data_IF_224143775156
#
_entry.id   IF_224143775156
#
_cell.length_a   1.000
_cell.length_b   1.000
_cell.length_c   1.000
_cell.angle_alpha   90.00
_cell.angle_beta   90.00
_cell.angle_gamma   90.00
#
_symmetry.space_group_name_H-M   'P 1'
#
loop_
_entity.id
_entity.type
_entity.pdbx_description
1 polymer ?
#
# COMPACT_ATOMS: atom_id res chain seq x y z
N UNK A 1 1.61 9.83 24.65
CA UNK A 1 0.85 8.53 24.05
C UNK A 1 -0.24 9.37 23.11
N UNK A 2 -0.33 8.04 22.17
CA UNK A 2 -1.87 8.45 21.01
C UNK A 2 -3.07 8.74 21.75
N UNK A 3 -3.23 7.53 22.82
CA UNK A 3 -4.79 7.80 23.66
C UNK A 3 -4.77 9.15 24.33
N UNK A 4 -4.12 9.63 24.77
CA UNK A 4 -4.13 11.20 25.33
C UNK A 4 -4.57 11.98 23.95
N UNK A 5 -3.54 12.19 22.91
CA UNK A 5 -4.06 12.60 21.90
C UNK A 5 -5.41 12.68 21.19
N UNK A 6 -6.41 11.19 21.28
CA UNK A 6 -7.21 11.21 20.71
C UNK A 6 -8.45 12.00 21.87
N UNK A 7 -7.92 11.51 23.45
CA UNK A 7 -9.26 11.86 24.08
C UNK A 7 -9.36 13.15 24.48
N UNK A 8 -8.42 14.14 24.79
CA UNK A 8 -7.91 15.15 25.31
C UNK A 8 -7.55 16.60 24.66
N UNK A 9 -7.17 16.57 23.83
CA UNK A 9 -6.27 17.53 22.72
C UNK A 9 -7.20 17.56 21.48
N UNK A 10 -8.12 18.47 22.03
CA UNK A 10 -9.21 18.84 20.87
C UNK A 10 -8.46 19.41 19.76
N UNK A 11 -7.51 20.24 20.05
CA UNK A 11 -7.13 21.30 19.40
C UNK A 11 -5.43 20.69 18.23
N UNK A 12 -5.61 19.38 18.35
CA UNK A 12 -4.00 18.81 17.64
C UNK A 12 -4.83 19.33 16.39
N UNK A 13 -3.55 19.29 15.50
CA UNK A 13 -3.92 19.89 13.75
C UNK A 13 -4.28 18.76 12.96
N UNK A 14 -3.99 17.42 13.38
CA UNK A 14 -4.61 16.44 12.36
C UNK A 14 -5.75 15.97 12.77
N UNK A 15 -6.46 16.36 14.07
CA UNK A 15 -7.91 16.25 14.64
C UNK A 15 -8.89 17.21 14.03
N UNK A 16 -8.25 18.77 13.86
CA UNK A 16 -8.73 19.95 13.33
C UNK A 16 -9.00 19.39 11.51
N UNK A 17 -7.98 18.95 10.90
CA UNK A 17 -7.81 18.57 9.49
C UNK A 17 -9.12 17.46 9.54
N UNK A 18 -9.20 16.24 9.98
CA UNK A 18 -10.05 15.31 10.12
C UNK A 18 -11.42 15.86 10.17
N UNK A 19 -11.78 16.57 11.32
CA UNK A 19 -13.12 16.98 11.43
C UNK A 19 -13.50 18.21 10.04
N UNK A 20 -12.79 18.35 9.60
CA UNK A 20 -13.13 19.82 7.98
C UNK A 20 -14.10 18.24 7.71
N UNK A 21 -12.82 16.65 6.72
CA UNK A 21 -13.71 16.40 6.56
C UNK A 21 -15.02 15.82 6.77
N UNK A 22 -15.19 15.40 8.22
CA UNK A 22 -16.21 14.92 8.85
C UNK A 22 -17.50 16.12 8.67
N UNK A 23 -17.28 16.94 8.89
CA UNK A 23 -18.48 18.33 8.32
C UNK A 23 -18.52 18.57 6.81
N UNK A 24 -18.06 17.76 5.94
CA UNK A 24 -18.43 18.53 4.60
C UNK A 24 -17.64 19.49 4.36
N UNK A 25 -16.93 20.65 5.12
CA UNK A 25 -15.78 20.98 4.82
C UNK A 25 -14.68 21.00 4.08
N UNK A 26 -14.23 19.94 3.48
CA UNK A 26 -13.06 19.57 3.16
C UNK A 26 -13.92 17.97 2.93
N UNK A 27 -12.84 17.76 1.64
CA UNK A 27 -13.07 16.17 0.89
C UNK A 27 -11.83 15.26 1.15
N UNK A 28 -10.87 15.60 1.60
CA UNK A 28 -9.83 15.12 2.13
C UNK A 28 -8.60 15.64 2.90
N UNK A 29 -8.08 15.04 3.71
CA UNK A 29 -6.72 15.40 5.01
C UNK A 29 -5.89 15.02 4.37
N UNK A 30 -4.51 15.72 4.26
CA UNK A 30 -3.12 15.23 3.95
C UNK A 30 -2.48 15.95 5.56
N UNK A 31 -1.96 14.94 5.90
CA UNK A 31 -0.70 14.97 7.09
C UNK A 31 0.80 14.32 7.16
N UNK A 32 1.63 15.24 7.14
CA UNK A 32 2.91 14.98 7.29
C UNK A 32 3.62 14.43 8.72
N UNK A 33 2.29 14.05 9.59
CA UNK A 33 2.73 13.54 11.11
C UNK A 33 2.83 11.86 10.88
N UNK A 34 2.59 11.55 12.63
CA UNK A 34 2.79 10.04 13.00
C UNK A 34 1.70 9.46 12.02
N UNK A 35 1.57 8.44 11.36
CA UNK A 35 0.94 7.61 10.44
C UNK A 35 0.22 7.34 11.75
N UNK A 36 0.78 6.14 12.26
CA UNK A 36 -0.52 5.76 13.77
C UNK A 36 -1.42 6.45 14.86
N UNK A 37 -1.18 7.90 15.10
CA UNK A 37 -1.88 9.04 15.09
C UNK A 37 -2.87 9.54 14.27
N UNK A 38 -2.34 9.83 13.08
CA UNK A 38 -3.76 10.21 11.98
C UNK A 38 -4.83 9.11 11.88
N UNK A 39 -4.29 7.34 12.04
CA UNK A 39 -5.21 6.64 11.56
C UNK A 39 -6.02 6.42 13.09
N UNK A 40 -5.68 6.31 14.08
CA UNK A 40 -6.34 6.27 15.37
C UNK A 40 -7.25 7.65 15.27
N UNK A 41 -6.99 8.61 14.95
CA UNK A 41 -7.91 10.43 14.84
C UNK A 41 -8.59 9.56 13.93
N UNK A 42 -8.81 9.40 12.80
CA UNK A 42 -9.07 9.36 11.89
C UNK A 42 -10.06 8.13 11.77
N UNK A 43 -10.04 6.90 12.52
CA UNK A 43 -10.78 5.87 12.90
C UNK A 43 -11.93 6.54 14.01
N UNK A 44 -11.30 7.20 15.06
CA UNK A 44 -12.46 7.76 15.84
C UNK A 44 -12.93 8.92 15.48
N UNK A 45 -13.03 9.68 14.79
CA UNK A 45 -13.74 10.50 14.46
C UNK A 45 -14.72 10.77 13.18
N UNK A 46 -13.93 9.97 12.07
CA UNK A 46 -14.87 9.57 11.07
C UNK A 46 -15.49 7.82 11.18
N UNK A 47 -15.08 7.00 12.25
CA UNK A 47 -15.56 6.15 12.21
C UNK A 47 -15.35 4.56 10.81
N UNK A 48 -15.61 3.80 10.46
CA UNK A 48 -15.43 2.56 9.76
C UNK A 48 -16.43 2.84 9.26
N UNK A 49 -16.65 2.37 8.37
CA UNK A 49 -18.18 1.95 7.31
C UNK A 49 -18.41 0.82 8.08
N UNK A 50 -20.30 0.25 7.86
CA UNK A 50 -20.62 -1.10 8.22
C UNK A 50 -20.22 -2.23 7.37
N UNK A 51 -19.80 -3.16 8.59
CA UNK A 51 -19.18 -4.10 7.55
C UNK A 51 -17.21 -4.05 8.28
N UNK A 52 -16.79 -2.86 7.90
CA UNK A 52 -15.70 -2.47 8.27
C UNK A 52 -14.69 -2.46 9.29
N UNK A 53 -14.26 -3.58 10.33
CA UNK A 53 -13.37 -2.85 11.78
C UNK A 53 -12.76 -2.61 11.83
N UNK A 54 -11.47 -2.33 10.37
CA UNK A 54 -10.40 -1.33 11.13
C UNK A 54 -10.02 -1.02 9.33
N UNK A 55 -9.59 0.73 9.34
CA UNK A 55 -8.94 1.32 8.17
C UNK A 55 -8.07 0.54 8.04
N UNK A 56 -7.47 0.09 6.73
CA UNK A 56 -5.81 -0.04 6.01
C UNK A 56 -5.06 1.21 5.48
N UNK A 57 -3.65 1.37 5.43
CA UNK A 57 -2.96 2.02 4.75
C UNK A 57 -3.20 1.23 3.06
N UNK A 58 -3.04 2.37 1.80
CA UNK A 58 -3.12 1.35 0.61
C UNK A 58 -1.77 2.48 -0.10
N UNK A 59 -0.87 1.65 -0.72
CA UNK A 59 -0.34 2.39 -1.52
C UNK A 59 0.40 1.99 -2.62
N UNK A 60 -0.05 2.51 -4.13
CA UNK A 60 0.67 1.72 -5.43
C UNK A 60 1.87 1.82 -5.34
N UNK A 61 2.49 0.53 -6.30
CA UNK A 61 3.84 0.13 -5.95
C UNK A 61 4.11 0.06 -7.61
N UNK A 62 4.75 0.87 -8.20
CA UNK A 62 5.26 0.99 -9.67
C UNK A 62 5.49 -0.78 -10.27
N UNK A 63 5.22 -1.23 -10.86
CA UNK A 63 5.28 -2.78 -11.47
C UNK A 63 6.07 -2.46 -13.34
N UNK A 64 6.23 -3.96 -13.99
CA UNK A 64 6.79 -3.98 -15.10
C UNK A 64 6.20 -3.40 -15.73
N UNK A 65 4.91 -4.00 -16.13
CA UNK A 65 3.71 -3.36 -16.65
C UNK A 65 3.92 -2.12 -17.17
N UNK A 66 4.34 -1.09 -16.47
CA UNK A 66 4.15 0.92 -16.45
C UNK A 66 2.99 0.97 -16.04
N UNK A 67 2.33 0.15 -15.15
CA UNK A 67 1.43 0.66 -14.11
C UNK A 67 1.46 0.46 -12.71
N UNK A 68 0.96 0.40 -11.82
CA UNK A 68 1.10 -0.04 -10.52
C UNK A 68 0.18 -0.62 -9.69
N UNK A 69 0.88 -1.83 -8.57
CA UNK A 69 -0.42 -2.53 -8.37
C UNK A 69 -0.49 -1.79 -6.95
N UNK A 70 -1.61 -1.85 -6.31
CA UNK A 70 -1.77 -1.68 -4.96
C UNK A 70 -1.61 -2.65 -4.35
N UNK A 71 -1.11 -2.51 -2.73
CA UNK A 71 -0.56 -2.79 -1.86
C UNK A 71 -1.70 -2.69 -0.56
N UNK A 72 -2.45 -3.23 0.25
CA UNK A 72 -3.10 -3.08 1.22
C UNK A 72 -2.81 -4.15 2.19
N UNK A 73 -2.23 -4.53 3.78
CA UNK A 73 -2.03 -3.34 4.27
C UNK A 73 -0.32 -2.80 4.34
N UNK A 74 -0.09 -1.22 4.40
CA UNK A 74 1.23 -0.55 4.41
C UNK A 74 1.41 -0.51 6.08
N UNK A 75 0.96 -0.60 7.04
CA UNK A 75 1.21 -0.33 8.48
C UNK A 75 0.36 0.51 9.33
N UNK A 76 -1.33 0.04 9.04
CA UNK A 76 -1.97 0.16 9.80
C UNK A 76 -1.96 -0.60 10.71
N UNK A 77 -2.26 -2.20 10.63
CA UNK A 77 -2.63 -3.36 11.37
C UNK A 77 -1.99 -4.62 11.32
N UNK A 78 -1.28 -4.34 12.61
CA UNK A 78 0.22 -5.24 12.65
C UNK A 78 -0.47 -6.32 12.66
N UNK A 79 -1.41 -6.70 13.77
CA UNK A 79 -1.97 -7.77 14.05
C UNK A 79 -3.34 -7.94 13.27
N UNK A 80 -3.78 -9.08 12.06
CA UNK A 80 -4.57 -9.23 11.25
C UNK A 80 -5.36 -10.38 11.46
N UNK A 81 -6.79 -10.76 11.70
CA UNK A 81 -7.47 -12.06 11.48
C UNK A 81 -7.80 -12.04 9.65
N UNK A 82 -7.92 -13.47 9.33
CA UNK A 82 -8.53 -13.82 8.40
C UNK A 82 -9.59 -12.95 7.29
N UNK A 83 -10.70 -12.48 8.52
CA UNK A 83 -11.91 -11.48 8.41
C UNK A 83 -11.14 -9.87 7.77
N UNK A 84 -10.48 -9.21 8.18
CA UNK A 84 -9.32 -8.04 8.55
C UNK A 84 -9.23 -8.52 7.17
N UNK A 85 -8.02 -9.58 6.05
CA UNK A 85 -7.74 -9.24 5.03
C UNK A 85 -8.57 -9.68 4.06
N UNK A 86 -9.79 -10.04 4.08
CA UNK A 86 -10.77 -10.08 3.76
C UNK A 86 -11.69 -8.62 3.44
N UNK A 87 -11.78 -7.91 4.47
CA UNK A 87 -12.29 -6.48 4.13
C UNK A 87 -11.32 -5.74 3.84
N UNK A 88 -9.88 -6.04 3.86
CA UNK A 88 -8.91 -5.48 2.79
C UNK A 88 -8.80 -5.49 1.35
N UNK A 89 -9.48 -6.67 1.41
CA UNK A 89 -9.67 -7.05 -0.03
C UNK A 89 -10.79 -6.20 -1.18
N UNK A 90 -11.70 -6.29 -0.35
CA UNK A 90 -13.06 -5.68 -0.36
C UNK A 90 -12.63 -4.21 -0.78
N UNK A 91 -11.88 -3.41 0.11
CA UNK A 91 -11.95 -2.09 0.04
C UNK A 91 -10.96 -1.64 -0.67
N UNK A 92 -10.35 -2.20 -1.15
CA UNK A 92 -8.81 -2.14 -2.45
C UNK A 92 -9.87 -2.45 -3.33
N UNK A 93 -10.81 -3.50 -3.63
CA UNK A 93 -11.29 -3.67 -4.54
C UNK A 93 -11.96 -2.56 -4.96
N UNK A 94 -12.61 -2.04 -4.10
CA UNK A 94 -13.94 -1.04 -4.59
C UNK A 94 -12.65 0.30 -4.76
N UNK A 95 -11.50 -0.02 -3.99
CA UNK A 95 -10.67 1.84 -4.43
C UNK A 95 -10.10 1.69 -6.26
N UNK A 96 -9.78 0.31 -6.59
CA UNK A 96 -9.02 0.72 -7.82
C UNK A 96 -10.29 0.17 -8.65
N UNK A 97 -11.68 -0.08 -8.48
CA UNK A 97 -12.38 -0.14 -9.60
C UNK A 97 -12.51 1.40 -9.66
N UNK A 98 -12.46 2.37 -8.38
CA UNK A 98 -13.12 3.94 -8.91
C UNK A 98 -12.01 4.25 -9.92
N UNK A 99 -10.44 4.19 -9.10
CA UNK A 99 -9.53 4.92 -9.50
C UNK A 99 -9.28 4.58 -10.99
N UNK A 100 -9.40 3.31 -11.25
CA UNK A 100 -9.01 2.79 -12.81
C UNK A 100 -9.76 2.53 -13.48
N UNK A 101 -11.47 2.72 -13.69
CA UNK A 101 -11.83 2.23 -14.40
C UNK A 101 -12.05 0.58 -14.42
N UNK A 102 -11.64 -0.04 -13.39
CA UNK A 102 -11.84 -1.04 -13.73
C UNK A 102 -12.82 -1.93 -12.89
N UNK A 103 -14.32 -2.56 -13.52
CA UNK A 103 -14.80 -2.81 -12.31
C UNK A 103 -14.81 -4.54 -11.69
N UNK A 104 -13.71 -4.94 -12.01
CA UNK A 104 -13.14 -6.47 -11.53
C UNK A 104 -11.71 -6.27 -11.25
N UNK A 105 -11.00 -5.49 -10.33
CA UNK A 105 -9.71 -5.66 -10.62
C UNK A 105 -9.55 -7.09 -9.66
N UNK A 106 -7.80 -7.72 -10.13
CA UNK A 106 -7.54 -9.15 -9.35
C UNK A 106 -6.87 -8.71 -8.22
N UNK A 107 -7.44 -9.60 -7.57
CA UNK A 107 -6.66 -9.45 -6.23
C UNK A 107 -5.61 -10.54 -6.05
N UNK A 108 -4.71 -10.84 -5.52
CA UNK A 108 -3.87 -11.66 -4.39
C UNK A 108 -3.52 -11.71 -3.39
N UNK A 109 -3.78 -12.88 -2.49
CA UNK A 109 -3.30 -12.81 -1.13
C UNK A 109 -1.89 -12.65 -1.57
N UNK A 110 -1.41 -11.91 -0.03
CA UNK A 110 0.62 -12.33 -0.23
C UNK A 110 0.87 -13.72 0.92
N UNK A 111 1.64 -14.23 0.17
CA UNK A 111 2.08 -15.22 0.26
C UNK A 111 3.57 -15.64 0.82
N UNK A 112 4.20 -16.92 1.08
CA UNK A 112 5.76 -17.75 0.76
C UNK A 112 5.57 -18.31 -0.10
N UNK A 113 4.57 -18.74 -0.85
CA UNK A 113 4.17 -19.52 -2.18
C UNK A 113 2.89 -19.58 -2.45
N UNK A 114 2.48 -19.78 -3.86
CA UNK A 114 1.74 -19.73 -4.49
C UNK A 114 0.38 -20.58 -4.46
N UNK A 115 0.82 -22.22 -3.50
CA UNK A 115 0.19 -23.37 -3.03
C UNK A 115 -0.48 -22.80 -1.53
N UNK A 116 -1.94 -23.25 -1.90
CA UNK A 116 -2.61 -23.05 -0.63
C UNK A 116 -2.46 -23.94 0.80
N UNK A 117 -1.55 -24.73 0.69
CA UNK A 117 -1.16 -25.58 1.92
C UNK A 117 0.02 -24.29 3.06
N UNK A 118 0.90 -23.23 1.77
CA UNK A 118 1.67 -22.10 2.29
C UNK A 118 1.12 -21.28 3.29
N UNK A 119 2.40 -20.70 4.31
CA UNK A 119 1.80 -19.46 5.05
C UNK A 119 1.21 -20.20 5.94
N UNK A 120 1.00 -18.92 7.25
CA UNK A 120 0.52 -18.82 8.68
C UNK A 120 -1.52 -19.77 8.18
N UNK A 121 -1.84 -20.14 9.55
CA UNK A 121 -3.23 -20.59 9.47
C UNK A 121 -3.97 -19.40 9.41
N UNK A 122 -3.50 -17.90 9.73
CA UNK A 122 -4.42 -16.68 8.94
C UNK A 122 -4.55 -16.44 7.86
N UNK A 123 -3.18 -16.87 7.24
CA UNK A 123 -3.27 -16.77 5.87
C UNK A 123 -4.58 -17.67 4.71
N UNK A 124 -3.96 -19.30 5.47
CA UNK A 124 -5.08 -20.01 4.99
C UNK A 124 -6.53 -20.11 5.10
N UNK A 125 -7.19 -19.30 6.34
CA UNK A 125 -8.12 -19.32 6.66
C UNK A 125 -8.79 -17.93 5.89
N UNK A 126 -7.47 -16.88 5.39
CA UNK A 126 -7.84 -15.42 4.81
C UNK A 126 -8.34 -16.03 3.44
N UNK A 127 -7.53 -17.13 2.87
CA UNK A 127 -7.50 -17.82 1.58
C UNK A 127 -8.68 -18.27 0.87
N UNK A 128 -9.72 -18.75 1.94
CA UNK A 128 -11.04 -19.60 1.97
C UNK A 128 -11.50 -18.80 2.22
N UNK A 129 -11.78 -17.99 2.72
CA UNK A 129 -12.96 -16.74 2.69
C UNK A 129 -12.91 -15.55 1.33
N UNK A 130 -11.64 -15.65 0.77
CA UNK A 130 -11.26 -14.71 -0.32
C UNK A 130 -11.85 -15.66 -1.27
N UNK A 131 -11.89 -16.95 -1.46
CA UNK A 131 -12.63 -17.85 -2.15
C UNK A 131 -13.74 -18.24 -1.99
N UNK A 132 -14.49 -18.15 -0.99
CA UNK A 132 -15.76 -18.37 -1.23
C UNK A 132 -16.34 -16.95 -1.40
N UNK A 133 -15.56 -15.45 -1.36
CA UNK A 133 -16.13 -14.16 -1.67
C UNK A 133 -16.59 -14.14 -3.32
N UNK A 134 -15.09 -14.89 -3.70
CA UNK A 134 -14.93 -14.89 -5.38
C UNK A 134 -15.89 -15.58 -6.00
N UNK A 135 -16.35 -16.91 -5.02
CA UNK A 135 -17.19 -18.05 -5.77
C UNK A 135 -18.70 -17.25 -5.52
N UNK A 136 -18.93 -16.19 -5.10
CA UNK A 136 -19.89 -15.79 -4.58
C UNK A 136 -20.24 -14.59 -5.72
N UNK A 137 -19.22 -14.43 -6.47
CA UNK A 137 -18.90 -13.21 -7.34
C UNK A 137 -18.95 -11.86 -7.26
N UNK A 138 -18.32 -11.67 -5.33
CA UNK A 138 -18.53 -10.13 -4.54
C UNK A 138 -17.20 -10.11 -4.91
N UNK A 139 -15.59 -10.81 -5.24
CA UNK A 139 -14.27 -10.33 -5.47
C UNK A 139 -13.84 -11.36 -6.76
N UNK A 140 -12.82 -10.82 -7.74
CA UNK A 140 -11.85 -11.40 -8.50
C UNK A 140 -10.45 -11.94 -7.89
N UNK A 141 -10.70 -12.98 -7.36
CA UNK A 141 -9.95 -13.21 -6.11
C UNK A 141 -8.77 -14.04 -6.87
N UNK A 142 -7.62 -13.88 -7.52
CA UNK A 142 -6.49 -14.93 -8.70
C UNK A 142 -5.94 -15.81 -7.58
N UNK A 143 -5.74 -15.98 -6.17
CA UNK A 143 -4.95 -16.68 -5.24
C UNK A 143 -3.92 -15.87 -4.49
N UNK A 144 -2.96 -16.94 -4.78
CA UNK A 144 -1.84 -16.73 -3.44
C UNK A 144 -0.99 -16.03 -4.35
N UNK A 145 0.02 -14.85 -3.73
CA UNK A 145 1.38 -14.47 -4.42
C UNK A 145 2.10 -14.26 -3.68
N UNK A 146 3.40 -14.09 -4.58
CA UNK A 146 4.51 -13.98 -3.94
C UNK A 146 5.29 -12.46 -4.05
N UNK A 147 6.04 -11.87 -2.81
CA UNK A 147 6.01 -10.13 -3.02
C UNK A 147 7.06 -9.85 -3.97
N UNK A 148 7.58 -10.79 -5.40
CA UNK A 148 8.19 -10.65 -6.02
C UNK A 148 6.63 -10.10 -7.54
N UNK A 149 5.56 -10.69 -7.07
CA UNK A 149 4.40 -10.39 -7.74
C UNK A 149 3.98 -8.98 -7.87
N UNK A 150 4.23 -8.54 -6.60
CA UNK A 150 3.99 -6.72 -6.68
C UNK A 150 4.34 -6.24 -7.75
N UNK A 151 5.62 -6.55 -8.45
CA UNK A 151 6.55 -5.71 -8.76
C UNK A 151 6.23 -6.61 -10.64
N UNK A 152 5.88 -7.48 -10.51
CA UNK A 152 5.60 -7.90 -11.95
C UNK A 152 4.43 -7.50 -12.45
N UNK A 153 3.38 -6.85 -11.59
CA UNK A 153 2.24 -6.66 -11.90
C UNK A 153 1.14 -7.87 -12.21
N UNK A 154 1.35 -8.80 -11.68
CA UNK A 154 0.90 -10.23 -11.31
C UNK A 154 -0.65 -10.01 -11.05
N UNK A 155 -1.51 -9.01 -10.10
CA UNK A 155 -2.70 -8.36 -9.58
C UNK A 155 -2.69 -7.44 -9.71
N UNK A 156 -3.66 -6.70 -9.63
CA UNK A 156 -4.11 -5.42 -9.47
C UNK A 156 -3.62 -4.96 -8.22
N UNK A 157 -4.35 -5.76 -7.11
CA UNK A 157 -4.43 -5.61 -5.48
C UNK A 157 -3.55 -6.91 -4.82
N UNK A 158 -2.66 -6.38 -4.13
CA UNK A 158 -1.94 -7.63 -3.10
C UNK A 158 -2.41 -7.07 -1.39
N UNK A 159 -3.19 -7.88 -0.59
CA UNK A 159 -3.26 -8.19 0.34
C UNK A 159 -2.35 -8.76 1.47
N UNK A 160 -2.11 -8.04 2.30
CA UNK A 160 -0.94 -8.27 3.57
C UNK A 160 -1.89 -8.05 4.90
N UNK A 161 -1.10 -8.36 5.85
CA UNK A 161 -1.28 -7.63 7.19
C UNK A 161 0.10 -6.67 7.01
N UNK A 162 -0.54 -5.47 8.05
CA UNK A 162 0.08 -4.85 7.89
C UNK A 162 2.16 -4.56 8.25
N UNK A 163 2.56 -5.41 9.40
CA UNK A 163 3.73 -5.58 9.66
C UNK A 163 4.61 -6.27 8.23
N UNK A 164 3.68 -7.42 7.66
CA UNK A 164 4.63 -7.80 6.17
C UNK A 164 4.41 -6.65 4.87
N UNK A 165 3.30 -6.20 4.92
CA UNK A 165 3.52 -4.72 4.01
C UNK A 165 4.22 -3.61 4.45
N UNK A 166 4.69 -3.01 5.86
CA UNK A 166 5.27 -2.12 6.10
C UNK A 166 6.91 -2.37 6.01
N UNK A 167 7.28 -4.02 6.01
CA UNK A 167 8.15 -4.43 5.70
C UNK A 167 8.54 -4.66 4.29
N UNK A 168 7.76 -5.25 3.26
CA UNK A 168 8.05 -5.16 2.21
C UNK A 168 8.25 -3.42 1.67
N UNK A 169 7.65 -2.65 2.09
CA UNK A 169 7.90 -0.98 1.77
C UNK A 169 9.10 -0.57 1.96
N UNK A 170 9.36 -0.48 3.22
CA UNK A 170 10.10 -0.18 3.84
C UNK A 170 11.72 -1.24 2.96
N UNK A 171 11.96 -2.11 3.20
CA UNK A 171 12.83 -2.80 2.06
C UNK A 171 13.17 -2.29 0.75
N UNK A 172 11.82 -2.06 0.07
CA UNK A 172 11.86 -1.67 -1.13
C UNK A 172 12.37 -0.38 -1.33
N UNK A 173 11.90 0.72 -0.15
CA UNK A 173 12.28 1.70 -0.84
C UNK A 173 14.11 1.91 0.01
N UNK A 174 14.60 1.14 0.81
CA UNK A 174 15.91 0.96 0.83
C UNK A 174 16.61 0.79 -0.16
N UNK A 175 15.97 -0.52 -0.65
CA UNK A 175 17.13 -1.04 -1.83
C UNK A 175 17.08 -0.14 -3.18
N UNK A 176 15.99 0.58 -3.37
CA UNK A 176 16.11 1.71 -4.44
C UNK A 176 16.77 2.73 -4.17
N UNK A 177 17.06 3.25 -2.82
CA UNK A 177 17.94 4.35 -1.96
C UNK A 177 19.37 4.03 -2.19
N UNK A 178 19.64 2.79 -1.97
CA UNK A 178 21.02 1.73 -2.26
C UNK A 178 21.20 2.26 -3.68
N UNK A 179 20.63 1.47 -4.31
CA UNK A 179 20.78 1.62 -5.91
C UNK A 179 21.20 2.98 -6.68
N UNK A 180 20.05 4.20 -5.95
CA UNK A 180 20.54 5.13 -6.52
C UNK A 180 21.86 5.95 -5.85
N UNK A 181 22.29 5.60 -4.67
CA UNK A 181 23.29 6.17 -4.19
C UNK A 181 25.43 4.89 -4.32
N UNK A 182 24.77 4.02 -5.17
CA UNK A 182 25.68 3.33 -5.97
C UNK A 182 25.48 3.73 -7.28
N UNK A 183 24.79 3.89 -8.47
CA UNK A 183 24.96 4.89 -9.33
C UNK A 183 25.12 5.95 -9.31
N UNK A 184 24.71 6.85 -8.63
CA UNK A 184 25.64 8.51 -8.21
C UNK A 184 27.38 8.13 -7.95
N UNK A 185 27.38 7.39 -6.81
CA UNK A 185 28.95 7.08 -6.71
C UNK A 185 30.14 6.41 -7.98
N UNK A 186 29.52 5.79 -9.00
CA UNK A 186 29.95 5.29 -10.06
C UNK A 186 30.22 5.93 -11.13
N UNK A 187 28.97 6.87 -11.54
CA UNK A 187 29.08 8.64 -12.19
C UNK A 187 30.10 9.47 -11.90
N UNK A 188 30.25 9.21 -10.49
CA UNK A 188 31.37 10.55 -9.62
C UNK A 188 32.50 10.15 -9.77
N UNK A 189 32.83 8.65 -10.11
CA UNK A 189 34.50 7.87 -9.72
C UNK A 189 35.36 9.03 -10.51
N UNK A 190 35.12 9.09 -11.65
CA UNK A 190 36.17 10.22 -12.39
C UNK A 190 35.41 11.08 -13.61
N UNK A 191 36.81 11.66 -13.98
CA UNK A 191 36.22 12.75 -15.41
C UNK A 191 35.15 11.75 -16.61
N UNK A 192 35.80 10.81 -16.92
CA UNK A 192 34.93 9.89 -18.01
C UNK A 192 33.78 9.85 -17.35
N UNK A 193 33.57 9.27 -16.37
CA UNK A 193 32.24 8.43 -15.82
C UNK A 193 31.51 9.57 -15.58
N UNK A 194 31.84 10.80 -15.13
CA UNK A 194 30.84 12.12 -15.27
C UNK A 194 30.59 12.45 -16.19
N UNK A 195 31.15 12.51 -17.80
CA UNK A 195 30.42 12.88 -19.10
C UNK A 195 29.48 11.83 -19.43
N UNK A 196 29.99 10.25 -19.13
CA UNK A 196 29.29 9.94 -19.29
C UNK A 196 27.65 9.51 -18.26
N UNK A 197 28.29 10.07 -17.55
CA UNK A 197 26.24 10.78 -16.52
C UNK A 197 25.94 11.66 -17.07
N UNK A 198 26.26 12.75 -17.61
CA UNK A 198 25.71 13.97 -18.30
C UNK A 198 25.37 13.62 -19.50
N UNK A 199 25.60 12.62 -20.47
CA UNK A 199 25.31 11.73 -21.59
C UNK A 199 24.32 11.08 -21.05
N UNK A 200 24.06 10.31 -20.41
CA UNK A 200 22.78 9.23 -19.68
C UNK A 200 22.00 10.39 -18.74
N UNK A 201 22.24 11.51 -18.33
CA UNK A 201 21.21 12.25 -17.60
C UNK A 201 19.57 11.85 -18.48
N UNK A 202 19.07 11.98 -19.49
CA UNK A 202 18.08 11.57 -19.97
C UNK A 202 17.75 10.68 -19.74
N UNK A 203 17.72 9.62 -19.51
CA UNK A 203 18.04 7.97 -19.66
C UNK A 203 17.32 7.96 -17.91
N UNK A 204 18.78 8.72 -16.87
CA UNK A 204 18.57 8.15 -15.78
C UNK A 204 17.07 8.99 -15.12
N UNK A 205 17.11 10.42 -15.93
CA UNK A 205 15.62 11.10 -15.87
C UNK A 205 13.86 10.16 -15.77
N UNK A 206 14.58 9.82 -17.15
CA UNK A 206 13.01 8.90 -17.41
C UNK A 206 12.68 7.65 -16.62
N UNK A 207 13.91 7.44 -16.07
CA UNK A 207 13.93 6.09 -15.06
C UNK A 207 13.63 6.07 -13.75
N UNK A 208 14.17 7.04 -13.70
CA UNK A 208 13.54 7.44 -12.15
C UNK A 208 11.85 7.68 -12.33
N UNK A 209 12.08 8.43 -12.93
CA UNK A 209 10.56 8.96 -13.26
C UNK A 209 9.23 7.85 -13.66
N UNK A 210 9.71 6.71 -13.92
CA UNK A 210 9.06 5.36 -13.75
C UNK A 210 8.87 5.03 -12.58
N UNK A 211 9.90 5.05 -11.41
CA UNK A 211 10.37 4.38 -10.26
C UNK A 211 9.91 5.41 -8.89
N UNK A 212 9.53 6.29 -9.05
CA UNK A 212 8.53 7.89 -8.39
C UNK A 212 7.48 7.49 -7.90
N UNK A 213 7.59 6.55 -6.64
CA UNK A 213 5.77 6.12 -6.41
C UNK A 213 5.64 7.24 -5.79
N UNK A 214 5.74 8.73 -5.90
CA UNK A 214 5.30 10.16 -5.13
C UNK A 214 4.32 10.27 -6.38
N UNK A 215 3.55 9.91 -8.05
CA UNK A 215 3.17 9.79 -8.87
C UNK A 215 1.98 9.36 -8.80
N UNK A 216 2.16 8.14 -7.76
CA UNK A 216 0.67 7.33 -8.05
C UNK A 216 0.40 6.82 -6.50
N UNK A 217 0.75 7.94 -5.92
CA UNK A 217 0.63 8.13 -4.04
C UNK A 217 -0.23 10.03 -3.94
#
# INVERSE_FOLDING_TARGET
PIEIAVREKQDFSVRGAINQVKSGAAQAAVSAGNTGALMAIARFVLKTLDGIDRPAISGLVPNAKGDATMVLDLGANVDCTAEHLLQFAVMGSALVAVLHNNETPSVGLLNIGEEDIKGSEIIKQAGELLRAAAAAGDLNFYGNVEGNDIFKGTVDIVVCDGFVGNVALKTTEGAASMFGSFLKAEFSRNIFTRIAGICAYPVLKAFKFRFDHRRHN
#
